data_IF_767996815045
#
_entry.id   IF_767996815045
#
_cell.length_a   1.000
_cell.length_b   1.000
_cell.length_c   1.000
_cell.angle_alpha   90.00
_cell.angle_beta   90.00
_cell.angle_gamma   90.00
#
_symmetry.space_group_name_H-M   'P 1'
#
loop_
_entity.id
_entity.type
_entity.pdbx_description
1 polymer ?
#
# COMPACT_ATOMS: atom_id res chain seq x y z
N UNK A 1 -14.13 26.71 13.26
CA UNK A 1 -13.21 25.44 12.54
C UNK A 1 -12.66 24.56 13.81
N UNK A 2 -13.39 23.26 13.31
CA UNK A 2 -13.09 22.37 14.60
C UNK A 2 -11.92 21.79 14.14
N UNK A 3 -11.03 21.40 15.12
CA UNK A 3 -10.01 20.75 15.65
C UNK A 3 -10.70 19.25 16.06
N UNK A 4 -11.15 18.82 14.53
CA UNK A 4 -10.79 17.17 14.52
C UNK A 4 -9.69 16.22 14.66
N UNK A 5 -9.94 15.75 15.70
CA UNK A 5 -8.74 15.15 16.43
C UNK A 5 -9.10 13.74 15.70
N UNK A 6 -8.15 12.96 15.46
CA UNK A 6 -8.46 11.48 14.26
C UNK A 6 -9.41 11.10 15.64
N UNK A 7 -11.02 10.10 15.00
CA UNK A 7 -11.27 9.75 15.35
C UNK A 7 -10.91 9.25 16.46
N UNK A 8 -11.08 9.42 18.14
CA UNK A 8 -10.42 8.34 18.91
C UNK A 8 -10.84 7.25 19.29
N UNK A 9 -11.91 7.01 18.54
CA UNK A 9 -13.04 5.50 18.56
C UNK A 9 -12.27 4.53 17.49
N UNK A 10 -11.40 5.15 16.33
CA UNK A 10 -10.96 4.45 15.59
C UNK A 10 -9.36 3.85 16.40
N UNK A 11 -8.70 4.73 16.67
CA UNK A 11 -7.83 4.19 17.81
C UNK A 11 -7.69 3.64 18.92
N UNK A 12 -8.86 3.62 19.47
CA UNK A 12 -9.63 2.69 20.38
C UNK A 12 -10.14 1.58 20.04
N UNK A 13 -10.59 1.19 18.41
CA UNK A 13 -10.71 0.15 18.31
C UNK A 13 -9.84 -0.84 17.89
N UNK A 14 -8.67 0.04 17.50
CA UNK A 14 -7.45 -0.57 16.81
C UNK A 14 -6.51 -1.43 17.86
N UNK A 15 -6.22 -0.86 19.27
CA UNK A 15 -5.59 -1.05 20.08
C UNK A 15 -6.74 -2.40 20.60
N UNK A 16 -7.88 -2.08 20.83
CA UNK A 16 -8.73 -3.68 21.18
C UNK A 16 -8.76 -4.25 20.64
N UNK A 17 -8.83 -4.34 19.15
CA UNK A 17 -8.56 -5.24 18.41
C UNK A 17 -6.88 -5.84 18.41
N UNK A 18 -6.19 -5.54 18.09
CA UNK A 18 -5.09 -5.87 18.43
C UNK A 18 -4.88 -6.64 19.47
N UNK A 19 -5.54 -6.65 20.87
CA UNK A 19 -5.01 -6.76 21.78
C UNK A 19 -5.37 -8.68 21.66
N UNK A 20 -7.18 -8.21 21.19
CA UNK A 20 -8.03 -9.46 21.02
C UNK A 20 -7.02 -10.39 20.25
N UNK A 21 -6.42 -10.05 18.86
CA UNK A 21 -6.13 -10.84 17.96
C UNK A 21 -4.90 -11.59 18.72
N UNK A 22 -3.81 -10.46 19.31
CA UNK A 22 -2.59 -11.04 20.29
C UNK A 22 -3.25 -12.45 21.15
N UNK A 23 -4.08 -12.47 21.84
CA UNK A 23 -4.95 -13.11 22.70
C UNK A 23 -4.99 -14.23 22.43
N UNK A 24 -6.11 -14.61 21.06
CA UNK A 24 -6.15 -15.68 20.72
C UNK A 24 -5.06 -16.06 19.85
N UNK A 25 -4.20 -15.71 19.20
CA UNK A 25 -3.14 -16.21 18.73
C UNK A 25 -1.95 -16.89 19.90
N UNK A 26 -1.87 -16.02 20.92
CA UNK A 26 -1.25 -16.36 22.08
C UNK A 26 -2.14 -18.27 22.37
N UNK A 27 -3.49 -18.34 22.73
CA UNK A 27 -4.59 -19.37 23.03
C UNK A 27 -4.29 -20.54 22.06
N UNK A 28 -4.12 -19.70 20.55
CA UNK A 28 -3.77 -21.14 19.50
C UNK A 28 -2.24 -21.70 19.67
N UNK A 29 -0.93 -20.83 20.21
CA UNK A 29 0.09 -21.39 20.80
C UNK A 29 -0.20 -22.46 21.51
N UNK A 30 -0.82 -22.44 22.67
CA UNK A 30 -1.00 -23.27 23.82
C UNK A 30 -1.71 -24.45 23.82
N UNK A 31 -2.58 -24.55 22.64
CA UNK A 31 -3.74 -25.38 22.57
C UNK A 31 -3.17 -26.21 21.82
N UNK A 32 -2.27 -27.07 21.94
CA UNK A 32 -2.16 -28.85 21.14
C UNK A 32 -3.06 -29.76 21.36
N UNK A 33 -4.19 -29.26 20.74
CA UNK A 33 -5.59 -29.96 20.96
C UNK A 33 -6.29 -30.20 19.38
N UNK A 34 -6.54 -31.48 19.33
CA UNK A 34 -6.53 -32.04 18.03
C UNK A 34 -7.93 -31.64 16.95
N UNK A 35 -7.89 -32.24 16.06
CA UNK A 35 -8.87 -32.24 14.70
C UNK A 35 -10.10 -32.12 14.86
N UNK A 36 -10.97 -31.33 15.88
CA UNK A 36 -12.68 -31.14 15.57
C UNK A 36 -13.03 -29.85 15.60
N UNK A 37 -12.74 -29.02 16.48
CA UNK A 37 -13.55 -27.97 17.00
C UNK A 37 -14.01 -27.12 15.63
N UNK A 38 -15.03 -27.42 15.05
CA UNK A 38 -15.92 -26.20 14.20
C UNK A 38 -16.01 -24.82 14.81
N UNK A 39 -16.21 -24.99 16.07
CA UNK A 39 -16.41 -23.35 16.87
C UNK A 39 -15.35 -22.72 16.22
N UNK A 40 -14.17 -23.55 17.11
CA UNK A 40 -12.92 -22.38 17.14
C UNK A 40 -12.55 -21.90 16.48
N UNK A 41 -12.64 -22.98 14.99
CA UNK A 41 -12.28 -22.41 13.39
C UNK A 41 -13.05 -21.06 13.23
N UNK A 42 -14.94 -21.53 13.67
CA UNK A 42 -15.49 -20.01 13.07
C UNK A 42 -14.95 -18.96 13.60
N UNK A 43 -14.79 -19.04 15.02
CA UNK A 43 -14.25 -17.91 16.07
C UNK A 43 -12.96 -17.36 15.44
N UNK A 44 -11.96 -18.40 14.90
CA UNK A 44 -10.64 -17.64 14.15
C UNK A 44 -11.01 -16.52 13.10
N UNK A 45 -12.17 -17.60 12.05
CA UNK A 45 -12.60 -17.03 10.90
C UNK A 45 -13.32 -15.18 11.53
N UNK A 46 -13.97 -15.53 12.20
CA UNK A 46 -14.53 -14.10 12.45
C UNK A 46 -13.63 -13.22 13.33
N UNK A 47 -12.47 -13.21 13.80
CA UNK A 47 -11.86 -12.55 14.17
C UNK A 47 -10.45 -12.14 13.58
N UNK A 48 -10.38 -13.24 12.51
CA UNK A 48 -9.39 -12.78 11.39
C UNK A 48 -9.56 -11.59 10.24
N UNK A 49 -11.55 -11.75 10.40
CA UNK A 49 -12.39 -11.29 10.01
C UNK A 49 -12.28 -9.65 10.05
N UNK A 50 -12.69 -9.82 11.37
CA UNK A 50 -12.80 -8.10 12.14
C UNK A 50 -11.81 -7.75 11.90
N UNK A 51 -10.47 -7.99 12.29
CA UNK A 51 -9.13 -7.53 12.54
C UNK A 51 -8.87 -7.41 11.17
N UNK A 52 -8.78 -7.71 9.53
CA UNK A 52 -8.83 -7.61 8.41
C UNK A 52 -9.85 -5.92 8.18
N UNK A 53 -11.23 -6.19 8.44
CA UNK A 53 -11.97 -5.43 7.91
C UNK A 53 -11.26 -3.84 8.94
N UNK A 54 -10.75 -4.25 9.92
CA UNK A 54 -10.54 -2.55 10.85
C UNK A 54 -9.16 -2.30 10.08
N UNK A 55 -8.07 -3.07 9.80
CA UNK A 55 -6.78 -2.83 8.93
C UNK A 55 -7.49 -2.00 7.57
N UNK A 56 -8.27 -2.60 6.90
CA UNK A 56 -8.89 -2.08 5.17
C UNK A 56 -9.01 -0.77 6.11
N UNK A 57 -10.27 -0.29 7.07
CA UNK A 57 -10.57 0.89 7.28
C UNK A 57 -9.43 1.82 7.68
N UNK A 58 -8.46 1.28 8.18
CA UNK A 58 -7.30 2.19 8.63
C UNK A 58 -6.65 2.74 7.73
N UNK A 59 -6.43 1.92 6.38
CA UNK A 59 -5.36 2.11 5.38
C UNK A 59 -5.91 2.92 4.59
N UNK A 60 -7.50 2.83 4.19
CA UNK A 60 -8.44 3.63 3.44
C UNK A 60 -8.57 5.00 3.91
N UNK A 61 -8.50 5.51 5.51
CA UNK A 61 -8.98 6.17 5.96
C UNK A 61 -7.48 7.55 6.16
N UNK A 62 -6.58 6.29 6.39
CA UNK A 62 -5.67 7.32 6.91
C UNK A 62 -5.33 8.31 5.93
N UNK A 63 -4.87 8.05 4.72
CA UNK A 63 -4.61 9.38 3.40
C UNK A 63 -5.75 10.20 3.35
N UNK A 64 -6.53 10.24 3.68
CA UNK A 64 -7.72 10.56 3.00
C UNK A 64 -8.38 11.80 4.40
N UNK A 65 -7.74 11.32 5.44
CA UNK A 65 -7.41 12.19 6.58
C UNK A 65 -5.82 12.97 7.17
N UNK A 66 -5.05 12.80 5.95
CA UNK A 66 -3.05 13.18 6.12
C UNK A 66 -3.19 12.76 7.14
N UNK A 67 -3.62 11.44 8.04
CA UNK A 67 -2.92 10.48 8.88
C UNK A 67 -2.24 10.04 8.80
N UNK A 68 -0.93 9.52 9.63
CA UNK A 68 -0.51 8.11 9.40
C UNK A 68 -1.23 7.03 9.43
N UNK A 69 -0.99 5.89 8.96
CA UNK A 69 -1.57 4.40 9.52
C UNK A 69 -1.00 4.22 10.89
N UNK A 70 -2.14 3.75 11.78
CA UNK A 70 -2.50 3.51 13.13
C UNK A 70 -1.54 2.07 13.40
N UNK A 71 -2.14 1.01 12.58
CA UNK A 71 -1.56 -0.41 12.19
C UNK A 71 -0.76 -0.78 11.34
N UNK A 72 0.51 -1.05 11.92
CA UNK A 72 1.99 -1.24 10.99
C UNK A 72 1.75 -2.55 10.00
N UNK A 73 2.89 -2.47 9.26
CA UNK A 73 2.76 -3.62 8.19
C UNK A 73 3.24 -5.06 8.66
N UNK A 74 3.93 -5.05 9.63
CA UNK A 74 4.75 -6.28 10.20
C UNK A 74 3.25 -6.90 10.88
N UNK A 75 2.01 -6.40 11.40
CA UNK A 75 1.33 -6.71 11.76
C UNK A 75 0.00 -7.24 11.11
N UNK A 76 0.31 -6.63 9.50
CA UNK A 76 -0.43 -7.40 8.60
C UNK A 76 -0.11 -8.68 7.62
N UNK A 77 0.84 -8.77 7.77
CA UNK A 77 1.47 -10.12 7.46
C UNK A 77 1.00 -11.18 8.13
N UNK A 78 0.81 -12.77 7.27
CA UNK A 78 1.01 -13.97 7.79
C UNK A 78 2.85 -14.03 8.30
N UNK A 79 2.81 -14.79 9.47
CA UNK A 79 4.07 -15.03 9.94
C UNK A 79 5.44 -16.30 8.97
N UNK A 80 5.24 -16.68 8.13
CA UNK A 80 6.15 -17.27 7.13
C UNK A 80 7.33 -16.21 6.62
N UNK A 81 6.53 -14.82 6.28
CA UNK A 81 7.25 -13.44 5.25
C UNK A 81 8.30 -12.93 6.15
N UNK A 82 8.35 -13.11 7.22
CA UNK A 82 9.34 -12.49 8.06
C UNK A 82 11.26 -12.75 8.01
N UNK A 83 11.55 -14.12 7.63
CA UNK A 83 12.28 -14.26 7.61
C UNK A 83 13.34 -14.24 6.52
N UNK A 84 13.58 -13.56 5.52
CA UNK A 84 14.64 -13.91 4.47
C UNK A 84 14.91 -12.64 3.82
N UNK A 85 14.69 -11.27 4.08
CA UNK A 85 15.24 -9.86 3.63
C UNK A 85 15.14 -8.73 4.73
N UNK A 86 16.55 -8.61 5.13
CA UNK A 86 16.77 -7.42 6.17
C UNK A 86 16.36 -5.88 5.59
N UNK A 87 15.08 -6.08 4.97
CA UNK A 87 14.39 -4.96 4.04
C UNK A 87 13.31 -4.67 5.44
N UNK A 88 12.42 -2.98 5.51
CA UNK A 88 11.82 -2.95 6.02
C UNK A 88 10.28 -3.67 5.42
N UNK A 89 9.74 -4.41 6.24
CA UNK A 89 8.72 -5.26 5.78
C UNK A 89 7.27 -3.96 5.32
N UNK A 90 7.52 -3.92 3.96
CA UNK A 90 6.85 -3.29 2.95
C UNK A 90 5.74 -3.93 2.18
N UNK A 91 4.30 -3.25 2.32
CA UNK A 91 3.28 -4.21 1.39
C UNK A 91 3.48 -4.13 -0.21
N UNK A 92 3.92 -4.75 -1.11
CA UNK A 92 4.06 -5.09 -2.38
C UNK A 92 3.41 -6.00 -2.90
N UNK A 93 3.41 -5.41 -4.15
CA UNK A 93 2.25 -5.90 -5.38
C UNK A 93 2.28 -7.39 -5.39
N UNK A 94 3.46 -8.27 -5.79
CA UNK A 94 3.88 -9.48 -5.61
C UNK A 94 3.16 -10.59 -4.49
N UNK A 95 3.14 -9.90 -3.08
CA UNK A 95 2.27 -10.33 -2.04
C UNK A 95 0.71 -10.71 -2.33
N UNK A 96 0.67 -10.24 -3.04
CA UNK A 96 -0.64 -10.21 -3.63
C UNK A 96 -1.22 -10.98 -4.66
N UNK A 97 -0.36 -11.25 -5.51
CA UNK A 97 -0.65 -12.30 -6.61
C UNK A 97 -0.32 -13.25 -6.84
N UNK A 98 0.30 -13.86 -5.48
CA UNK A 98 0.79 -15.54 -5.36
C UNK A 98 -0.61 -16.94 -5.61
N UNK A 99 -1.89 -16.21 -6.30
CA UNK A 99 -3.14 -16.65 -6.43
C UNK A 99 -3.18 -16.59 -7.67
N UNK A 100 -2.91 -15.90 -8.53
CA UNK A 100 -3.32 -15.73 -10.01
C UNK A 100 -3.20 -16.31 -11.19
N UNK A 101 -2.94 -17.51 -11.35
CA UNK A 101 -2.67 -18.47 -12.28
C UNK A 101 -3.88 -18.40 -12.53
N UNK A 102 -5.26 -18.72 -12.13
CA UNK A 102 -6.36 -18.71 -12.88
C UNK A 102 -7.01 -17.73 -13.20
N UNK A 103 -6.75 -16.52 -13.20
CA UNK A 103 -7.60 -15.65 -13.70
C UNK A 103 -7.20 -14.89 -15.06
N UNK A 104 -8.64 -15.48 -15.78
CA UNK A 104 -8.65 -15.17 -17.14
C UNK A 104 -7.87 -13.58 -17.41
N UNK A 105 -7.09 -13.46 -19.05
CA UNK A 105 -6.16 -12.11 -19.10
C UNK A 105 -7.07 -11.19 -19.76
N UNK A 106 -8.64 -11.74 -19.83
CA UNK A 106 -9.15 -10.65 -20.57
C UNK A 106 -10.60 -10.93 -19.72
N UNK A 107 -10.82 -10.06 -18.03
CA UNK A 107 -11.65 -10.07 -16.90
C UNK A 107 -12.78 -8.96 -18.15
N UNK A 108 -14.08 -9.16 -18.54
CA UNK A 108 -14.79 -8.14 -19.23
C UNK A 108 -16.44 -8.35 -19.04
N UNK A 109 -16.56 -7.43 -18.39
CA UNK A 109 -18.50 -7.75 -18.27
C UNK A 109 -19.14 -7.21 -19.77
N UNK A 110 -20.23 -8.10 -19.97
CA UNK A 110 -20.60 -9.03 -19.28
C UNK A 110 -20.55 -9.99 -19.00
N UNK A 111 -20.14 -10.95 -17.42
CA UNK A 111 -19.64 -12.12 -17.31
C UNK A 111 -20.41 -12.74 -16.04
N UNK A 112 -20.35 -13.96 -15.79
CA UNK A 112 -20.99 -14.77 -14.84
C UNK A 112 -21.12 -14.09 -13.65
N UNK A 113 -22.01 -14.77 -12.74
CA UNK A 113 -21.87 -13.85 -11.73
C UNK A 113 -20.58 -14.48 -10.87
N UNK A 114 -20.73 -15.56 -10.71
CA UNK A 114 -19.39 -16.62 -9.98
C UNK A 114 -18.22 -15.79 -10.30
N UNK A 115 -17.76 -15.16 -11.58
CA UNK A 115 -16.69 -14.85 -12.19
C UNK A 115 -16.46 -12.86 -11.93
N UNK A 116 -17.35 -12.76 -11.70
CA UNK A 116 -17.59 -11.33 -11.21
C UNK A 116 -17.64 -11.33 -9.56
N UNK A 117 -18.38 -12.16 -8.91
CA UNK A 117 -18.01 -12.14 -7.28
C UNK A 117 -16.07 -12.45 -6.84
N UNK A 118 -15.98 -13.82 -7.70
CA UNK A 118 -13.87 -13.58 -7.46
C UNK A 118 -13.02 -12.71 -7.91
N UNK A 119 -13.54 -11.97 -9.34
CA UNK A 119 -13.11 -10.92 -9.68
C UNK A 119 -12.82 -9.70 -8.83
N UNK A 120 -14.25 -9.50 -7.61
CA UNK A 120 -14.43 -8.25 -6.85
C UNK A 120 -13.60 -8.74 -5.78
N UNK A 121 -13.51 -9.78 -5.50
CA UNK A 121 -12.90 -10.26 -3.93
C UNK A 121 -11.97 -10.16 -4.27
N UNK A 122 -10.80 -10.54 -5.50
CA UNK A 122 -9.54 -10.21 -5.80
C UNK A 122 -9.20 -8.82 -5.46
N UNK A 123 -10.22 -7.68 -6.14
CA UNK A 123 -9.63 -6.58 -6.47
C UNK A 123 -9.98 -5.82 -5.13
N UNK A 124 -10.40 -6.01 -4.07
CA UNK A 124 -10.61 -5.60 -2.64
C UNK A 124 -9.39 -5.35 -2.42
N UNK A 125 -8.37 -6.32 -1.89
CA UNK A 125 -7.22 -6.22 -1.61
C UNK A 125 -6.27 -5.14 -2.35
N UNK A 126 -6.30 -5.32 -3.53
CA UNK A 126 -5.61 -4.44 -4.33
C UNK A 126 -5.68 -2.83 -4.36
N UNK A 127 -7.44 -2.34 -3.94
CA UNK A 127 -7.78 -0.83 -3.54
C UNK A 127 -6.75 -1.13 -2.24
N UNK A 128 -6.55 -1.90 -1.24
CA UNK A 128 -6.31 -1.29 -0.21
C UNK A 128 -4.75 -0.90 -0.07
N UNK A 129 -3.80 -2.16 -1.03
CA UNK A 129 -2.87 -1.25 -1.67
C UNK A 129 -2.21 -0.67 -2.01
N UNK A 130 -3.12 -0.07 -3.09
CA UNK A 130 -3.05 1.49 -3.58
C UNK A 130 -2.93 2.35 -2.06
N UNK A 131 -4.13 2.76 -1.05
CA UNK A 131 -4.10 3.52 -0.24
C UNK A 131 -2.77 3.32 0.96
N UNK A 132 -2.16 2.07 0.69
CA UNK A 132 -1.04 1.73 1.97
C UNK A 132 0.26 2.20 1.02
N UNK A 133 0.21 1.99 -0.64
CA UNK A 133 1.12 2.80 -0.85
C UNK A 133 0.68 4.61 -1.28
N UNK A 134 0.00 5.25 -1.00
CA UNK A 134 -0.33 6.71 -0.50
C UNK A 134 0.19 6.84 0.69
N UNK A 135 -0.42 6.21 1.75
CA UNK A 135 0.40 6.28 2.96
C UNK A 135 1.74 6.83 3.32
N UNK A 136 2.33 5.72 2.17
CA UNK A 136 3.91 5.86 2.72
C UNK A 136 4.75 6.99 1.50
N UNK A 137 4.07 7.34 0.51
CA UNK A 137 4.14 8.70 0.12
C UNK A 137 4.25 10.05 1.15
N UNK A 138 2.82 10.07 1.51
CA UNK A 138 2.70 11.06 2.47
C UNK A 138 3.71 11.04 3.70
N UNK A 139 3.91 9.87 4.08
CA UNK A 139 5.01 10.15 5.29
C UNK A 139 6.52 9.99 4.77
N UNK A 140 6.86 10.30 3.54
CA UNK A 140 8.05 10.24 2.67
C UNK A 140 7.84 11.33 2.96
N UNK A 141 6.86 12.11 2.39
CA UNK A 141 6.69 13.58 1.92
C UNK A 141 7.32 14.23 3.73
N UNK A 142 6.13 13.82 4.46
CA UNK A 142 6.04 14.56 5.99
C UNK A 142 7.58 14.82 6.36
N UNK A 143 8.21 13.63 6.77
CA UNK A 143 9.62 13.05 7.25
C UNK A 143 10.79 13.90 6.64
N UNK A 144 10.09 14.63 5.43
CA UNK A 144 11.54 15.23 4.42
C UNK A 144 12.54 14.48 4.29
N UNK A 145 11.95 12.96 3.99
CA UNK A 145 13.18 12.16 3.46
C UNK A 145 13.54 12.86 2.31
N UNK A 146 14.55 11.94 1.87
CA UNK A 146 15.15 11.85 0.53
C UNK A 146 14.19 11.99 -0.78
N UNK A 147 14.51 12.82 -1.90
CA UNK A 147 13.78 12.68 -3.23
C UNK A 147 13.81 11.14 -3.33
N UNK A 148 15.42 10.70 -3.24
CA UNK A 148 14.76 8.77 -3.73
C UNK A 148 14.10 8.03 -3.17
N UNK A 149 13.87 8.14 -2.13
CA UNK A 149 12.78 7.51 -1.03
C UNK A 149 11.25 7.93 -1.59
N UNK A 150 10.96 9.08 -1.86
CA UNK A 150 9.88 9.56 -2.22
C UNK A 150 9.37 9.36 -3.75
N UNK A 151 10.24 9.01 -4.54
CA UNK A 151 10.18 8.46 -6.05
C UNK A 151 9.87 7.01 -5.45
N UNK A 152 11.23 6.63 -4.76
CA UNK A 152 10.52 4.64 -4.59
C UNK A 152 9.76 4.69 -4.20
N UNK A 153 8.75 5.42 -3.46
CA UNK A 153 7.73 5.09 -2.55
C UNK A 153 6.28 5.27 -3.83
N UNK A 154 6.57 6.21 -4.63
CA UNK A 154 5.39 6.84 -5.80
C UNK A 154 5.48 5.62 -6.70
N UNK A 155 6.84 5.14 -7.32
CA UNK A 155 6.24 4.22 -8.23
C UNK A 155 5.80 2.64 -7.93
N UNK A 156 5.79 2.30 -5.94
CA UNK A 156 4.99 1.38 -5.82
C UNK A 156 3.79 1.73 -6.08
N UNK A 157 2.86 2.63 -6.18
CA UNK A 157 1.42 3.61 -6.17
C UNK A 157 1.33 3.23 -7.18
N UNK A 158 2.58 3.60 -8.59
CA UNK A 158 2.06 3.67 -10.14
C UNK A 158 2.24 2.32 -10.36
N UNK A 159 2.84 0.90 -10.06
CA UNK A 159 2.66 -0.37 -9.77
C UNK A 159 1.53 -1.12 -9.97
N UNK A 160 1.12 -0.20 -8.67
CA UNK A 160 -0.54 -1.02 -8.10
C UNK A 160 -1.73 -0.33 -9.81
N UNK A 161 -1.64 1.02 -9.80
CA UNK A 161 -2.40 1.69 -10.74
C UNK A 161 -2.35 1.11 -12.12
N UNK A 162 -1.18 0.26 -12.50
CA UNK A 162 -0.92 -0.82 -13.65
C UNK A 162 -1.39 -2.11 -14.05
N UNK A 163 -0.91 -2.36 -12.54
CA UNK A 163 -1.90 -3.58 -12.43
C UNK A 163 -3.49 -3.39 -12.73
N UNK A 164 -3.87 -2.94 -12.28
CA UNK A 164 -5.21 -2.23 -11.90
C UNK A 164 -6.13 -2.36 -13.31
N UNK A 165 -5.29 -1.13 -13.85
CA UNK A 165 -5.60 -0.88 -15.13
C UNK A 165 -5.34 -2.23 -16.80
N UNK A 166 -4.21 -2.79 -16.20
CA UNK A 166 -4.51 -3.96 -17.27
C UNK A 166 -5.19 -5.18 -16.75
N UNK A 167 -6.03 -5.14 -15.23
CA UNK A 167 -6.90 -6.78 -14.72
C UNK A 167 -8.22 -6.31 -14.81
N UNK A 168 -8.57 -5.26 -13.86
CA UNK A 168 -10.03 -4.60 -13.61
C UNK A 168 -10.51 -3.40 -14.09
N UNK A 169 -9.81 -2.35 -15.00
CA UNK A 169 -10.14 -1.16 -15.16
C UNK A 169 -11.67 -2.13 -16.35
N UNK A 170 -11.52 -2.78 -17.46
CA UNK A 170 -12.25 -2.51 -18.32
C UNK A 170 -13.84 -3.40 -17.87
N UNK A 171 -13.13 -3.61 -16.69
CA UNK A 171 -14.63 -5.15 -16.30
C UNK A 171 -15.42 -4.08 -15.44
N UNK A 172 -14.85 -3.21 -14.55
CA UNK A 172 -16.02 -2.05 -13.79
C UNK A 172 -16.42 -1.03 -14.83
N UNK A 173 -15.38 -0.59 -15.91
CA UNK A 173 -16.17 0.09 -16.44
C UNK A 173 -17.10 -0.78 -17.11
N UNK A 174 -17.02 -1.76 -18.18
CA UNK A 174 -18.57 -2.38 -18.53
C UNK A 174 -19.57 -2.37 -17.57
N UNK A 175 -18.78 -2.84 -15.88
CA UNK A 175 -20.32 -2.92 -14.76
C UNK A 175 -21.05 -1.45 -14.69
N UNK A 176 -20.25 -0.31 -14.53
CA UNK A 176 -20.83 0.98 -14.65
C UNK A 176 -21.57 1.13 -15.74
N UNK A 177 -21.78 0.65 -16.73
CA UNK A 177 -21.98 1.51 -18.45
C UNK A 177 -23.11 0.18 -17.89
N UNK A 178 -23.33 -1.02 -17.88
CA UNK A 178 -24.13 -2.13 -17.78
C UNK A 178 -25.23 -2.02 -16.11
N UNK A 179 -24.82 -1.18 -16.00
CA UNK A 179 -25.44 -0.62 -13.62
C UNK A 179 -26.60 -1.22 -13.80
N UNK A 180 -27.45 -1.01 -14.49
CA UNK A 180 -29.10 -1.94 -14.79
C UNK A 180 -28.67 -3.32 -14.69
N UNK A 181 -28.06 -3.87 -15.65
CA UNK A 181 -28.05 -5.37 -15.26
C UNK A 181 -27.09 -5.89 -14.26
N UNK A 182 -26.59 -5.62 -13.68
CA UNK A 182 -25.55 -6.13 -12.29
C UNK A 182 -26.79 -6.54 -11.53
N UNK A 183 -26.34 -8.08 -10.46
CA UNK A 183 -27.09 -8.53 -10.07
C UNK A 183 -27.32 -7.69 -8.25
N UNK A 184 -28.15 -7.43 -7.50
CA UNK A 184 -28.67 -6.30 -6.11
C UNK A 184 -27.61 -6.52 -5.42
N UNK A 185 -26.58 -7.52 -5.70
CA UNK A 185 -25.81 -8.58 -4.85
C UNK A 185 -24.18 -7.80 -4.83
N UNK A 186 -23.76 -7.46 -6.27
CA UNK A 186 -22.87 -7.12 -6.82
C UNK A 186 -22.91 -5.38 -7.16
N UNK A 187 -24.04 -4.72 -7.49
CA UNK A 187 -24.13 -3.85 -7.28
C UNK A 187 -23.86 -2.80 -6.28
N UNK A 188 -23.86 -3.25 -5.09
CA UNK A 188 -23.02 -2.08 -3.53
C UNK A 188 -21.22 -2.53 -4.00
N UNK A 189 -21.11 -3.57 -4.09
CA UNK A 189 -19.61 -3.72 -4.22
C UNK A 189 -19.02 -3.00 -5.48
N UNK A 190 -19.41 -2.58 -6.74
CA UNK A 190 -19.17 -1.96 -7.67
C UNK A 190 -18.86 -0.41 -7.09
N UNK A 191 -20.16 -0.02 -6.83
CA UNK A 191 -19.83 1.70 -6.38
C UNK A 191 -18.67 1.71 -5.18
N UNK A 192 -18.81 0.68 -4.19
CA UNK A 192 -17.95 0.74 -2.70
C UNK A 192 -16.34 0.53 -3.22
N UNK A 193 -16.09 -0.46 -4.50
CA UNK A 193 -14.71 -0.88 -4.87
C UNK A 193 -14.15 0.46 -5.83
N UNK A 194 -15.48 0.64 -6.65
CA UNK A 194 -14.70 1.57 -7.57
C UNK A 194 -14.61 3.20 -7.26
N UNK A 195 -15.48 3.42 -6.16
CA UNK A 195 -15.03 4.84 -6.01
C UNK A 195 -14.45 5.23 -4.74
N UNK A 196 -13.43 4.01 -4.07
CA UNK A 196 -12.76 4.49 -3.40
C UNK A 196 -11.42 4.25 -4.41
N UNK A 197 -11.56 3.21 -5.41
CA UNK A 197 -10.58 3.22 -6.36
C UNK A 197 -10.08 4.84 -6.74
N UNK A 198 -10.92 5.22 -7.09
CA UNK A 198 -10.97 6.24 -8.26
C UNK A 198 -10.44 7.26 -7.38
N UNK A 199 -11.34 7.53 -5.89
CA UNK A 199 -10.82 8.27 -5.21
C UNK A 199 -9.34 8.51 -4.40
N UNK A 200 -8.83 7.42 -4.52
CA UNK A 200 -7.42 6.77 -4.49
C UNK A 200 -6.44 7.50 -5.06
N UNK A 201 -6.72 7.36 -6.55
CA UNK A 201 -5.92 7.79 -7.91
C UNK A 201 -5.93 9.07 -7.74
N UNK A 202 -7.24 9.90 -7.31
CA UNK A 202 -7.07 11.42 -6.79
C UNK A 202 -6.26 11.82 -6.30
N UNK A 203 -6.07 10.96 -5.24
CA UNK A 203 -5.10 11.29 -3.66
C UNK A 203 -3.58 11.39 -4.23
N UNK A 204 -3.63 10.24 -5.55
CA UNK A 204 -2.03 10.18 -5.60
C UNK A 204 -2.13 11.04 -7.00
N UNK A 205 -2.54 11.28 -7.54
CA UNK A 205 -2.23 12.89 -8.11
C UNK A 205 -1.86 14.02 -7.68
N UNK A 206 -2.79 14.39 -7.14
CA UNK A 206 -2.73 15.35 -5.72
C UNK A 206 -1.06 15.50 -4.91
N UNK A 207 -0.73 14.26 -4.53
CA UNK A 207 0.68 13.78 -3.81
C UNK A 207 1.68 13.87 -4.88
N UNK A 208 1.72 13.60 -6.26
CA UNK A 208 2.27 13.17 -7.41
C UNK A 208 2.78 14.71 -7.58
N UNK A 209 1.71 15.92 -8.00
CA UNK A 209 2.22 17.00 -7.92
C UNK A 209 3.09 17.46 -6.90
N UNK A 210 2.59 16.97 -5.62
CA UNK A 210 3.47 17.56 -4.48
C UNK A 210 4.92 17.05 -4.46
N UNK A 211 5.32 15.90 -4.99
CA UNK A 211 6.63 15.46 -5.04
C UNK A 211 7.19 15.80 -6.28
N UNK A 212 6.62 16.35 -7.28
CA UNK A 212 6.82 16.78 -8.47
C UNK A 212 7.53 18.61 -7.98
N UNK A 213 6.67 19.13 -7.07
CA UNK A 213 7.20 20.22 -6.56
C UNK A 213 8.35 20.45 -5.43
N UNK A 214 8.24 19.44 -4.55
CA UNK A 214 9.79 18.74 -3.96
C UNK A 214 10.68 18.67 -5.34
N UNK A 215 10.48 18.23 -5.86
CA UNK A 215 11.81 17.65 -7.05
C UNK A 215 12.66 18.38 -7.83
N UNK A 216 11.67 19.76 -7.66
CA UNK A 216 11.96 21.15 -8.55
C UNK A 216 12.86 21.77 -7.61
N UNK A 217 12.26 21.93 -6.24
CA UNK A 217 12.91 22.54 -5.67
C UNK A 217 14.42 21.92 -5.15
N UNK A 218 14.38 21.16 -5.11
CA UNK A 218 15.77 20.23 -4.24
C UNK A 218 16.32 20.88 -5.71
N UNK A 219 16.75 20.34 -7.05
CA UNK A 219 17.10 20.59 -8.27
C UNK A 219 17.51 22.28 -7.96
N UNK A 220 16.83 22.80 -7.77
CA UNK A 220 17.33 24.60 -7.78
C UNK A 220 17.85 24.97 -6.52
N UNK A 221 18.00 23.90 -5.57
CA UNK A 221 18.47 24.23 -4.27
C UNK A 221 20.49 23.87 -4.87
N UNK A 222 20.60 22.43 -5.25
CA UNK A 222 21.36 22.08 -5.07
C UNK A 222 22.30 22.61 -6.44
N UNK A 223 21.16 23.34 -7.81
CA UNK A 223 21.87 24.29 -8.79
C UNK A 223 22.92 25.91 -7.57
N UNK A 224 22.00 26.31 -7.08
CA UNK A 224 22.35 27.27 -5.74
C UNK A 224 23.41 27.15 -5.66
N UNK A 225 23.60 26.30 -5.13
CA UNK A 225 24.76 25.58 -4.07
C UNK A 225 25.67 24.74 -4.90
N UNK A 226 25.70 24.48 -6.18
CA UNK A 226 26.67 24.00 -7.45
C UNK A 226 27.39 26.05 -7.79
N UNK A 227 26.45 27.20 -7.94
CA UNK A 227 26.52 28.00 -8.66
C UNK A 227 27.03 29.21 -7.07
N UNK A 228 26.91 28.99 -5.68
CA UNK A 228 27.64 29.69 -4.73
C UNK A 228 29.05 29.65 -4.71
N UNK A 229 29.85 31.11 -4.73
CA UNK A 229 30.57 31.57 -4.96
C UNK A 229 31.42 31.29 -3.31
N UNK A 230 31.49 30.77 -2.54
CA UNK A 230 32.42 29.98 -1.74
C UNK A 230 32.92 28.98 -2.13
N UNK A 231 34.51 29.19 -1.72
CA UNK A 231 35.38 27.97 -2.38
C UNK A 231 35.38 26.55 -1.28
N UNK A 232 34.92 26.99 -0.36
CA UNK A 232 35.02 25.74 0.52
C UNK A 232 34.38 24.55 0.56
N UNK A 233 32.84 24.61 -0.25
CA UNK A 233 32.35 23.60 -0.85
C UNK A 233 32.54 23.01 -1.91
N UNK A 234 33.23 23.16 -2.83
CA UNK A 234 33.52 22.56 -3.61
C UNK A 234 34.41 21.15 -3.53
N UNK A 235 35.30 21.38 -2.30
CA UNK A 235 36.08 20.48 -1.85
C UNK A 235 35.47 19.52 -1.11
N UNK A 236 34.30 19.52 -0.72
CA UNK A 236 33.49 18.19 0.25
C UNK A 236 33.03 17.60 -0.92
N UNK A 237 32.67 18.03 -2.09
CA UNK A 237 32.00 17.32 -3.51
C UNK A 237 33.00 16.65 -4.14
N UNK A 238 34.28 17.45 -4.44
CA UNK A 238 35.13 16.92 -5.19
C UNK A 238 35.88 15.50 -4.19
N UNK A 239 35.90 15.31 -3.10
CA UNK A 239 36.09 14.28 -2.27
C UNK A 239 34.75 13.27 -2.28
N UNK A 240 34.12 13.61 -2.31
CA UNK A 240 32.97 12.43 -2.50
C UNK A 240 32.98 11.71 -3.78
N UNK A 241 32.95 12.85 -5.30
CA UNK A 241 33.32 12.19 -6.34
C UNK A 241 34.50 11.41 -6.90
N UNK A 242 35.55 11.58 -6.05
CA UNK A 242 36.64 10.90 -5.83
C UNK A 242 36.57 9.67 -5.62
N UNK A 243 35.47 9.24 -4.36
CA UNK A 243 35.38 8.35 -3.74
C UNK A 243 34.57 7.32 -4.93
N UNK A 244 33.56 8.17 -5.45
CA UNK A 244 32.97 6.59 -6.55
C UNK A 244 33.51 6.73 -7.67
N UNK A 245 34.55 7.53 -7.82
CA UNK A 245 35.34 7.02 -9.09
C UNK A 245 36.75 6.01 -8.60
N UNK A 246 37.15 6.11 -7.02
CA UNK A 246 37.66 5.33 -6.54
C UNK A 246 37.34 3.68 -6.31
N UNK A 247 35.71 3.67 -6.69
CA UNK A 247 35.30 2.98 -6.17
C UNK A 247 35.06 1.35 -7.74
N UNK A 248 34.84 3.03 -8.87
CA UNK A 248 35.04 2.50 -10.40
C UNK A 248 36.39 1.97 -10.74
N UNK A 249 37.33 2.50 -9.99
CA UNK A 249 38.77 1.66 -10.12
C UNK A 249 38.79 0.57 -9.87
N UNK A 250 38.75 0.18 -8.67
CA UNK A 250 39.03 -0.91 -7.86
C UNK A 250 38.10 -2.43 -8.40
N UNK A 251 37.08 -1.81 -8.96
CA UNK A 251 36.38 -3.07 -10.05
C UNK A 251 36.72 -3.29 -11.22
N UNK A 252 37.78 -2.54 -11.74
CA UNK A 252 38.58 -2.93 -12.92
C UNK A 252 39.24 -3.64 -12.97
N UNK A 253 40.20 -4.07 -11.16
CA UNK A 253 41.65 -4.80 -11.52
C UNK A 253 40.98 -6.02 -11.00
N UNK A 254 40.03 -6.62 -11.03
CA UNK A 254 39.78 -7.90 -10.66
C UNK A 254 38.93 -8.27 -11.38
N UNK A 255 38.82 -8.26 -12.88
CA UNK A 255 38.15 -8.80 -14.00
C UNK A 255 39.53 -9.49 -14.68
#
# INVERSE_FOLDING_TARGET
>A
MSNERPSVHLEQATRKVSALKYRFDMEELKSKSGPRDTYALQRRRAVGFIYWLLVMFDTVISPLTKRPVVIADEHCMPDPIVNTEDGPCRWRLDMFLKDDTEMPQSLRWPCSEEVASRAMIKAVPIKVLLYRQLSYIQNALQKKSTIQNIVEATKGAITVCRYWDMTYASFFQGMLQGYNGVSPKLKSWVVCIFTAWSLGTLVLADLSELVHEKATIDRAVQLILLNSPAPSFRMRLAISNNFQKDKARFKRVHC
#
